data_IF_296328413264
#
_entry.id   IF_296328413264
#
_cell.length_a   1.000
_cell.length_b   1.000
_cell.length_c   1.000
_cell.angle_alpha   90.00
_cell.angle_beta   90.00
_cell.angle_gamma   90.00
#
_symmetry.space_group_name_H-M   'P 1'
#
loop_
_entity.id
_entity.type
_entity.pdbx_description
1 polymer ?
#
# COMPACT_ATOMS: atom_id res chain seq x y z
N UNK A 1 12.18 6.50 3.02
CA UNK A 1 13.04 5.12 3.30
C UNK A 1 14.32 4.84 4.08
N UNK A 2 13.79 4.14 5.35
CA UNK A 2 14.62 3.76 6.56
C UNK A 2 15.26 2.54 6.29
N UNK A 3 16.50 2.02 7.09
CA UNK A 3 17.33 1.02 7.41
C UNK A 3 16.02 -0.34 6.97
N UNK A 4 14.80 -0.35 7.16
CA UNK A 4 13.69 -1.44 7.50
C UNK A 4 13.34 -1.35 5.51
N UNK A 5 13.24 -2.95 5.80
CA UNK A 5 13.08 -4.06 4.12
C UNK A 5 11.41 -4.06 3.95
N UNK A 6 11.33 -3.45 2.63
CA UNK A 6 9.81 -3.20 2.44
C UNK A 6 8.65 -4.82 2.58
N UNK A 7 9.53 -5.63 2.57
CA UNK A 7 8.84 -7.04 3.03
C UNK A 7 8.23 -6.89 4.46
N UNK A 8 8.88 -6.59 5.11
CA UNK A 8 8.55 -6.47 7.07
C UNK A 8 7.50 -5.74 6.80
N UNK A 9 7.56 -4.51 6.07
CA UNK A 9 6.67 -3.49 6.16
C UNK A 9 5.05 -4.19 5.54
N UNK A 10 5.33 -4.66 4.46
CA UNK A 10 4.34 -5.07 3.59
C UNK A 10 3.24 -6.04 4.61
N UNK A 11 4.49 -6.25 5.34
CA UNK A 11 3.65 -7.82 6.34
C UNK A 11 2.81 -7.05 7.43
N UNK A 12 3.61 -6.02 7.85
CA UNK A 12 2.63 -5.60 9.10
C UNK A 12 1.69 -4.68 8.54
N UNK A 13 1.52 -4.20 7.17
CA UNK A 13 0.08 -3.35 6.99
C UNK A 13 -0.74 -4.32 6.60
N UNK A 14 -0.28 -5.40 5.77
CA UNK A 14 -1.50 -6.51 5.71
C UNK A 14 -2.22 -7.06 7.06
N UNK A 15 -1.36 -6.99 7.97
CA UNK A 15 -1.94 -7.56 9.30
C UNK A 15 -2.36 -6.33 10.06
N UNK A 16 -2.26 -5.28 9.60
CA UNK A 16 -2.96 -4.18 10.37
C UNK A 16 -4.36 -4.37 9.76
N UNK A 17 -4.75 -4.46 8.71
CA UNK A 17 -5.57 -3.89 7.68
C UNK A 17 -6.75 -4.68 8.07
N UNK A 18 -6.36 -6.23 8.15
CA UNK A 18 -7.15 -7.26 8.35
C UNK A 18 -7.47 -6.82 9.75
N UNK A 19 -6.85 -6.70 10.58
CA UNK A 19 -7.24 -6.56 11.88
C UNK A 19 -8.49 -5.15 12.00
N UNK A 20 -7.91 -4.06 11.39
CA UNK A 20 -8.94 -3.02 11.28
C UNK A 20 -10.31 -3.06 10.73
N UNK A 21 -10.10 -4.03 9.54
CA UNK A 21 -11.18 -4.37 8.96
C UNK A 21 -11.29 -3.04 7.65
N UNK A 22 -10.08 -2.24 7.15
CA UNK A 22 -10.57 -1.19 6.27
C UNK A 22 -10.98 -0.61 5.65
N UNK A 23 -12.41 -0.20 5.63
CA UNK A 23 -13.48 0.77 4.91
C UNK A 23 -13.17 1.24 3.86
N UNK A 24 -11.52 1.98 4.41
CA UNK A 24 -11.32 2.92 3.05
C UNK A 24 -9.71 2.59 2.61
N UNK A 25 -9.88 3.10 1.16
CA UNK A 25 -9.05 3.09 0.11
C UNK A 25 -7.61 3.15 0.99
N UNK A 26 -6.70 2.27 0.66
CA UNK A 26 -5.26 2.82 1.05
C UNK A 26 -4.21 2.20 -0.21
N UNK A 27 -3.52 3.59 -0.21
CA UNK A 27 -2.34 3.89 -1.15
C UNK A 27 -1.06 3.86 -0.55
N UNK A 28 -0.43 2.63 -1.41
CA UNK A 28 1.07 2.82 -0.72
C UNK A 28 2.26 3.03 -1.93
N UNK A 29 2.79 3.24 -1.70
CA UNK A 29 4.35 4.32 -1.90
C UNK A 29 5.33 3.43 -1.40
N UNK A 30 6.08 2.12 -2.19
CA UNK A 30 6.77 1.31 -1.33
C UNK A 30 8.06 1.91 -1.99
N UNK A 31 9.10 2.27 -1.07
CA UNK A 31 10.52 2.62 -1.89
C UNK A 31 11.71 2.21 -0.87
N UNK A 32 12.31 1.17 -1.46
CA UNK A 32 13.50 0.49 -0.24
C UNK A 32 14.02 -0.80 -0.64
N UNK A 33 14.99 -1.18 0.10
CA UNK A 33 15.17 -2.45 -0.07
C UNK A 33 14.16 -3.77 -0.32
N UNK A 34 13.99 -4.81 -1.35
CA UNK A 34 13.10 -5.33 -1.32
C UNK A 34 11.63 -4.81 -1.99
N UNK A 35 11.60 -3.87 -2.60
CA UNK A 35 10.78 -3.21 -3.12
C UNK A 35 9.59 -4.28 -3.78
N UNK A 36 10.05 -4.58 -4.78
CA UNK A 36 9.28 -5.74 -5.52
C UNK A 36 8.89 -6.65 -4.68
N UNK A 37 9.39 -7.04 -4.14
CA UNK A 37 9.20 -8.21 -3.29
C UNK A 37 7.90 -7.67 -2.39
N UNK A 38 7.63 -6.60 -1.57
CA UNK A 38 7.05 -5.98 -0.67
C UNK A 38 5.58 -5.56 -1.58
N UNK A 39 5.95 -5.33 -2.90
CA UNK A 39 4.90 -4.86 -3.54
C UNK A 39 4.00 -5.61 -3.95
N UNK A 40 4.49 -7.50 -4.22
CA UNK A 40 3.97 -8.40 -4.87
C UNK A 40 2.89 -9.13 -3.65
N UNK A 41 3.98 -8.80 -2.10
CA UNK A 41 2.76 -9.25 -0.74
C UNK A 41 1.65 -8.52 -0.59
N UNK A 42 1.71 -6.90 -1.00
CA UNK A 42 0.51 -6.01 -0.83
C UNK A 42 -0.12 -6.65 -2.31
N UNK A 43 0.05 -6.74 -3.01
CA UNK A 43 -1.04 -6.91 -4.53
C UNK A 43 -1.64 -8.52 -4.20
N UNK A 44 -1.26 -9.56 -3.66
CA UNK A 44 -1.63 -10.80 -3.13
C UNK A 44 -2.01 -10.89 -2.10
N UNK A 45 -2.14 -10.01 -1.06
CA UNK A 45 -2.57 -9.36 0.29
C UNK A 45 -4.46 -9.64 0.01
N UNK A 46 -5.00 -9.39 -1.38
CA UNK A 46 -6.50 -9.57 -1.48
C UNK A 46 -7.46 -8.16 -0.88
N UNK A 47 -6.41 -7.28 -0.24
CA UNK A 47 -6.48 -5.99 0.29
C UNK A 47 -6.60 -5.23 -1.15
N UNK A 48 -7.73 -3.94 -0.84
CA UNK A 48 -8.11 -2.74 -1.82
C UNK A 48 -6.94 -1.56 -1.41
N UNK A 49 -5.60 -2.20 -1.93
CA UNK A 49 -4.09 -1.34 -1.67
C UNK A 49 -3.90 -1.43 -3.29
N UNK A 50 -4.07 0.11 -3.09
CA UNK A 50 -3.42 0.95 -4.60
C UNK A 50 -2.15 0.92 -4.21
N UNK A 51 -1.25 0.52 -4.83
CA UNK A 51 0.26 0.70 -5.26
C UNK A 51 0.94 1.93 -6.13
N UNK A 52 1.26 2.91 -5.47
CA UNK A 52 1.95 3.89 -6.55
C UNK A 52 3.55 3.71 -6.61
N UNK A 53 4.41 4.13 -7.41
CA UNK A 53 5.64 5.02 -7.92
C UNK A 53 6.35 5.84 -6.94
N UNK A 54 5.76 7.05 -7.57
CA UNK A 54 5.58 8.16 -7.59
C UNK A 54 4.59 8.99 -6.34
N UNK A 55 5.19 9.97 -5.50
CA UNK A 55 4.30 10.56 -4.96
C UNK A 55 3.47 11.59 -5.24
N UNK A 56 3.33 12.09 -6.40
CA UNK A 56 2.46 12.49 -7.20
C UNK A 56 1.59 11.53 -7.59
N UNK A 57 2.23 10.74 -8.46
CA UNK A 57 1.15 9.38 -8.76
C UNK A 57 0.36 8.82 -7.67
N UNK A 58 0.49 8.75 -6.72
CA UNK A 58 0.45 8.44 -4.84
C UNK A 58 -1.12 9.74 -4.73
N UNK A 59 -0.71 10.83 -4.65
CA UNK A 59 -1.66 11.89 -4.29
C UNK A 59 -2.80 11.75 -5.62
N UNK A 60 -2.43 11.51 -6.83
CA UNK A 60 -3.42 11.45 -7.94
C UNK A 60 -4.40 10.58 -7.65
N UNK A 61 -3.98 8.73 -7.31
CA UNK A 61 -4.64 7.13 -7.20
C UNK A 61 -5.88 7.71 -5.70
N UNK A 62 -4.75 8.35 -4.76
CA UNK A 62 -5.99 8.66 -3.25
C UNK A 62 -6.99 9.79 -3.70
N UNK A 63 -6.84 10.86 -4.12
CA UNK A 63 -7.87 11.60 -4.71
C UNK A 63 -9.10 10.67 -5.64
N UNK A 64 -8.74 9.88 -6.60
CA UNK A 64 -9.19 9.14 -7.19
C UNK A 64 -9.84 8.28 -6.87
N UNK A 65 -9.33 7.38 -5.84
CA UNK A 65 -10.08 6.18 -4.75
C UNK A 65 -11.22 6.84 -3.79
N UNK A 66 -10.75 7.86 -3.06
CA UNK A 66 -11.44 8.67 -2.55
C UNK A 66 -13.31 9.27 -3.40
N UNK A 67 -12.94 9.96 -4.15
CA UNK A 67 -13.98 10.15 -4.99
C UNK A 67 -14.60 9.33 -6.03
N UNK A 68 -14.20 7.86 -6.32
CA UNK A 68 -14.46 6.88 -6.41
C UNK A 68 -15.68 6.17 -5.24
N UNK A 69 -15.10 5.98 -3.79
CA UNK A 69 -15.83 5.44 -2.95
C UNK A 69 -17.03 6.45 -2.44
N UNK A 70 -17.19 7.60 -3.23
CA UNK A 70 -18.37 8.01 -2.79
C UNK A 70 -19.87 7.93 -3.53
#
# INVERSE_FOLDING_TARGET
GGIMKCDTIATGVITACRAVNLSVPLVVRMKGTNEELGKKMLADSGLPIISADTMAEAAQKVVAAVKAAK
#
